data_IF_864572569632
#
_entry.id   IF_864572569632
#
_cell.length_a   1.000
_cell.length_b   1.000
_cell.length_c   1.000
_cell.angle_alpha   90.00
_cell.angle_beta   90.00
_cell.angle_gamma   90.00
#
_symmetry.space_group_name_H-M   'P 1'
#
loop_
_entity.id
_entity.type
_entity.pdbx_description
1 polymer ?
#
# COMPACT_ATOMS: atom_id res chain seq x y z
N UNK A 1 3.24 -7.99 -15.71
CA UNK A 1 3.56 -6.58 -14.77
C UNK A 1 4.38 -6.21 -15.92
N UNK A 2 4.73 -4.81 -15.87
CA UNK A 2 6.12 -4.42 -16.49
C UNK A 2 6.37 -3.23 -15.84
N UNK A 3 7.59 -3.17 -15.66
CA UNK A 3 8.67 -2.09 -15.37
C UNK A 3 8.94 -1.23 -16.29
N UNK A 4 8.45 0.38 -16.20
CA UNK A 4 8.22 1.42 -16.90
C UNK A 4 8.75 2.62 -16.16
N UNK A 5 9.04 3.98 -17.35
CA UNK A 5 8.69 5.10 -16.66
C UNK A 5 7.54 5.87 -16.83
N UNK A 6 7.69 6.74 -16.24
CA UNK A 6 6.15 7.30 -16.47
C UNK A 6 5.83 8.11 -18.26
N UNK A 7 7.01 8.13 -19.34
CA UNK A 7 6.58 8.09 -20.33
C UNK A 7 6.60 7.21 -21.40
N UNK A 8 7.13 6.14 -20.93
CA UNK A 8 6.90 4.51 -21.71
C UNK A 8 5.83 4.02 -21.15
N UNK A 9 4.95 4.49 -19.77
CA UNK A 9 4.12 3.71 -19.24
C UNK A 9 2.72 3.86 -20.46
N UNK A 10 2.70 5.14 -20.69
CA UNK A 10 1.05 5.57 -21.51
C UNK A 10 1.56 4.83 -23.23
N UNK A 11 2.89 5.01 -23.92
CA UNK A 11 2.97 3.99 -25.02
C UNK A 11 2.64 2.39 -24.85
N UNK A 12 2.96 1.86 -23.82
CA UNK A 12 2.75 0.82 -23.20
C UNK A 12 1.44 0.12 -23.20
N UNK A 13 1.26 1.05 -22.54
CA UNK A 13 -0.70 0.92 -22.12
C UNK A 13 -1.35 0.47 -23.31
N UNK A 14 -1.20 2.17 -24.52
CA UNK A 14 -1.66 2.15 -25.46
C UNK A 14 -1.10 0.24 -26.61
N UNK A 15 -0.48 -0.07 -26.66
CA UNK A 15 0.34 -0.95 -27.29
C UNK A 15 -0.38 -1.83 -27.11
N UNK A 16 -0.19 -1.84 -25.23
CA UNK A 16 -1.29 -3.75 -24.92
C UNK A 16 -2.73 -3.53 -24.91
N UNK A 17 -3.79 -2.54 -24.89
CA UNK A 17 -4.53 -2.22 -25.42
C UNK A 17 -4.96 -2.43 -27.40
N UNK A 18 -3.59 -2.17 -28.24
CA UNK A 18 -4.41 -2.56 -29.21
C UNK A 18 -4.27 -3.91 -29.72
N UNK A 19 -2.93 -5.10 -29.02
CA UNK A 19 -3.01 -5.74 -29.09
C UNK A 19 -3.84 -6.88 -28.21
N UNK A 20 -5.53 -6.30 -28.02
CA UNK A 20 -6.40 -6.88 -27.08
C UNK A 20 -5.76 -7.88 -25.50
N UNK A 21 -4.37 -6.94 -25.30
CA UNK A 21 -4.17 -7.61 -23.47
C UNK A 21 -4.71 -6.70 -22.52
N UNK A 22 -5.59 -6.14 -22.72
CA UNK A 22 -5.99 -5.49 -21.46
C UNK A 22 -7.35 -5.57 -21.87
N UNK A 23 -8.21 -6.60 -21.14
CA UNK A 23 -9.15 -6.75 -20.93
C UNK A 23 -9.50 -7.51 -19.88
N UNK A 24 -10.98 -7.86 -19.35
CA UNK A 24 -11.17 -8.15 -17.90
C UNK A 24 -10.66 -9.49 -17.10
N UNK A 25 -9.76 -10.55 -17.82
CA UNK A 25 -9.56 -10.83 -17.53
C UNK A 25 -8.00 -11.13 -17.21
N UNK A 26 -7.10 -10.17 -18.09
CA UNK A 26 -5.98 -9.82 -17.86
C UNK A 26 -5.36 -8.94 -16.92
N UNK A 27 -4.52 -9.24 -15.94
CA UNK A 27 -3.57 -8.09 -14.91
C UNK A 27 -2.47 -7.19 -15.44
N UNK A 28 -2.96 -6.59 -15.41
CA UNK A 28 -1.87 -5.23 -15.71
C UNK A 28 -1.51 -4.84 -14.46
N UNK A 29 -0.11 -4.74 -13.74
CA UNK A 29 0.40 -4.15 -13.01
C UNK A 29 1.90 -3.11 -13.51
N UNK A 30 1.57 -1.83 -13.50
CA UNK A 30 2.86 -1.40 -13.94
C UNK A 30 3.30 -0.34 -12.63
N UNK A 31 5.01 -0.99 -12.56
CA UNK A 31 5.91 -0.67 -11.52
C UNK A 31 6.40 0.82 -12.38
N UNK A 32 6.16 2.19 -11.88
CA UNK A 32 6.46 3.25 -12.32
C UNK A 32 7.96 3.73 -11.35
N UNK A 33 9.16 3.68 -11.93
CA UNK A 33 10.55 3.96 -11.64
C UNK A 33 10.77 5.51 -11.09
N UNK A 34 10.24 6.19 -11.85
CA UNK A 34 10.69 7.85 -12.25
C UNK A 34 10.08 8.44 -11.49
N UNK A 35 9.51 8.08 -10.08
CA UNK A 35 8.37 8.93 -9.53
C UNK A 35 9.29 9.25 -8.48
N UNK A 36 8.42 10.70 -7.91
CA UNK A 36 8.61 10.52 -5.93
C UNK A 36 7.55 11.20 -5.56
N UNK A 37 7.81 12.03 -4.31
CA UNK A 37 6.97 12.54 -3.71
C UNK A 37 5.90 14.15 -4.34
N UNK A 38 6.57 14.59 -5.44
CA UNK A 38 6.70 15.88 -5.82
C UNK A 38 6.00 15.73 -7.06
N UNK A 39 6.53 14.71 -8.08
CA UNK A 39 6.11 14.11 -9.40
C UNK A 39 5.51 12.55 -9.44
N UNK A 40 4.55 12.57 -8.43
CA UNK A 40 4.01 11.64 -7.86
C UNK A 40 1.92 10.89 -8.15
N UNK A 41 1.77 12.25 -9.01
CA UNK A 41 0.78 12.69 -9.34
C UNK A 41 0.03 11.47 -10.63
N UNK A 42 0.08 10.18 -10.60
CA UNK A 42 -0.13 9.71 -11.37
C UNK A 42 -2.06 9.78 -11.97
N UNK A 43 -2.93 9.97 -11.39
CA UNK A 43 -4.40 11.03 -11.77
C UNK A 43 -4.00 11.90 -12.68
N UNK A 44 -3.03 12.71 -13.31
CA UNK A 44 -2.65 13.00 -14.36
C UNK A 44 -2.40 12.37 -15.66
N UNK A 45 -1.30 11.43 -15.29
CA UNK A 45 -0.99 10.56 -16.20
C UNK A 45 -1.88 9.99 -17.20
N UNK A 46 -2.83 9.10 -16.40
CA UNK A 46 -4.12 8.21 -16.47
C UNK A 46 -5.23 8.56 -16.93
N UNK A 47 -5.29 9.53 -18.38
CA UNK A 47 -5.97 10.59 -18.50
C UNK A 47 -7.34 9.42 -19.17
N UNK A 48 -7.00 8.20 -19.43
CA UNK A 48 -7.89 7.38 -20.53
C UNK A 48 -7.61 5.90 -19.91
N UNK A 49 -8.72 4.92 -19.34
CA UNK A 49 -9.23 3.99 -18.76
C UNK A 49 -10.19 3.26 -19.92
N UNK A 50 -9.93 2.43 -20.41
CA UNK A 50 -11.55 1.88 -20.62
C UNK A 50 -11.94 0.96 -20.15
N UNK A 51 -13.15 0.88 -20.05
CA UNK A 51 -14.29 0.03 -19.41
C UNK A 51 -13.51 -1.67 -19.98
N UNK A 52 -13.66 -2.10 -17.95
CA UNK A 52 -13.13 -3.15 -18.03
C UNK A 52 -11.67 -3.84 -17.97
N UNK A 53 -11.24 -2.60 -18.02
CA UNK A 53 -9.46 -2.60 -18.41
C UNK A 53 -8.98 -3.02 -16.89
N UNK A 54 -8.20 -3.94 -16.38
CA UNK A 54 -7.81 -4.43 -15.18
C UNK A 54 -6.32 -4.22 -14.60
N UNK A 55 -6.16 -2.73 -14.22
CA UNK A 55 -4.72 -2.35 -14.13
C UNK A 55 -4.81 -1.70 -12.62
N UNK A 56 -3.37 -2.11 -12.40
CA UNK A 56 -3.17 -1.40 -11.29
C UNK A 56 -1.40 -1.02 -11.22
N UNK A 57 -1.27 0.02 -10.03
CA UNK A 57 0.04 1.19 -10.50
C UNK A 57 0.64 0.69 -8.91
N UNK A 58 1.81 0.37 -9.05
CA UNK A 58 2.57 0.84 -8.08
C UNK A 58 4.10 1.82 -8.54
N UNK A 59 4.20 2.93 -7.22
CA UNK A 59 4.97 4.24 -7.75
C UNK A 59 5.81 4.61 -6.80
N UNK A 60 6.73 5.14 -6.92
CA UNK A 60 8.08 5.67 -5.99
C UNK A 60 6.93 7.25 -5.21
N UNK A 61 6.93 7.08 -4.23
CA UNK A 61 6.49 8.29 -3.28
C UNK A 61 7.46 8.59 -2.17
N UNK A 62 8.87 8.61 -2.46
CA UNK A 62 10.06 8.47 -1.79
C UNK A 62 9.87 10.43 -1.56
N UNK A 63 10.09 10.57 -0.35
CA UNK A 63 10.41 11.83 0.27
C UNK A 63 12.23 11.99 0.08
N UNK A 64 12.45 12.77 -0.68
CA UNK A 64 13.74 13.03 -0.89
C UNK A 64 14.28 14.31 0.28
N UNK A 65 13.49 14.70 0.97
CA UNK A 65 13.70 16.05 1.99
C UNK A 65 15.02 15.27 3.33
N UNK A 66 15.08 16.62 3.35
CA UNK A 66 16.96 16.71 4.54
C UNK A 66 16.76 16.29 5.56
N UNK A 67 15.24 15.97 6.14
CA UNK A 67 14.60 15.81 7.43
C UNK A 67 14.60 14.20 7.18
N UNK A 68 14.70 13.29 6.31
CA UNK A 68 14.25 12.21 6.21
C UNK A 68 15.25 11.28 6.97
N UNK A 69 15.45 10.79 7.93
CA UNK A 69 15.83 9.44 8.52
C UNK A 69 15.70 8.26 7.76
N UNK A 70 17.43 8.10 6.97
CA UNK A 70 17.35 6.49 6.39
C UNK A 70 18.74 6.02 6.73
N UNK A 71 19.02 4.94 6.49
CA UNK A 71 20.50 4.05 6.49
C UNK A 71 19.82 3.21 7.71
N UNK A 72 21.57 2.66 7.37
CA UNK A 72 21.59 1.33 8.88
C UNK A 72 21.88 1.47 10.26
N UNK A 73 22.47 2.69 10.01
CA UNK A 73 22.38 3.16 11.42
C UNK A 73 21.34 3.69 12.23
N UNK A 74 20.20 4.26 11.63
CA UNK A 74 18.68 4.26 12.08
C UNK A 74 18.04 3.42 12.22
N UNK A 75 18.00 2.48 11.54
CA UNK A 75 17.48 1.36 12.16
C UNK A 75 17.85 0.43 13.23
N UNK A 76 19.74 0.54 13.36
CA UNK A 76 20.18 -0.40 14.53
C UNK A 76 19.88 0.63 15.38
N UNK A 77 19.77 1.73 15.80
CA UNK A 77 19.40 2.68 16.75
C UNK A 77 17.94 2.22 17.58
N UNK A 78 17.14 2.10 15.99
CA UNK A 78 15.91 2.22 16.65
C UNK A 78 15.32 0.92 17.04
N UNK A 79 15.98 0.01 16.57
CA UNK A 79 16.09 -1.87 17.19
C UNK A 79 16.61 -2.02 18.24
N UNK A 80 18.01 -1.20 18.47
CA UNK A 80 18.13 -1.11 20.01
C UNK A 80 17.10 -0.39 20.88
N UNK A 81 16.45 0.72 20.55
CA UNK A 81 15.55 1.18 21.40
C UNK A 81 14.29 0.59 21.82
N UNK A 82 14.10 -0.23 20.07
CA UNK A 82 13.18 -0.69 20.80
C UNK A 82 12.88 -2.08 21.48
N UNK A 83 14.54 -2.66 21.44
CA UNK A 83 15.02 -4.13 22.15
C UNK A 83 14.48 -3.30 23.72
N UNK A 84 15.73 -2.12 23.86
CA UNK A 84 15.39 -1.66 25.47
C UNK A 84 14.27 -1.52 26.39
N UNK A 85 13.21 -0.96 25.31
CA UNK A 85 11.95 -0.78 25.67
C UNK A 85 11.10 -2.00 26.15
N UNK A 86 11.39 -2.84 25.45
CA UNK A 86 10.95 -4.14 25.82
C UNK A 86 11.21 -5.06 26.55
N UNK A 87 12.36 -4.75 26.96
CA UNK A 87 13.26 -5.34 27.70
C UNK A 87 12.57 -4.99 29.50
N UNK A 88 13.07 -3.60 29.82
CA UNK A 88 12.21 -2.79 30.91
C UNK A 88 11.14 -3.27 30.72
N UNK A 89 10.09 -2.88 29.94
CA UNK A 89 8.68 -3.36 30.22
C UNK A 89 8.33 -5.32 30.50
N UNK A 90 8.81 -5.46 29.92
CA UNK A 90 9.17 -7.34 30.06
C UNK A 90 9.71 -7.73 31.88
N UNK A 91 10.52 -6.93 32.61
CA UNK A 91 11.42 -7.10 33.11
C UNK A 91 10.44 -6.47 34.39
N UNK A 92 9.63 -5.01 34.09
CA UNK A 92 8.70 -4.77 34.93
C UNK A 92 7.46 -5.43 35.38
N UNK A 93 7.34 -6.01 33.96
CA UNK A 93 6.02 -6.68 34.20
C UNK A 93 6.19 -8.19 35.16
N UNK A 94 7.33 -8.74 35.21
CA UNK A 94 7.58 -10.10 35.63
C UNK A 94 7.66 -9.84 37.47
N UNK A 95 8.65 -8.72 37.44
CA UNK A 95 8.64 -7.81 38.96
C UNK A 95 7.48 -7.87 39.43
N UNK A 96 6.33 -6.96 39.06
CA UNK A 96 5.11 -6.71 39.35
C UNK A 96 4.16 -8.06 39.66
N UNK A 97 4.15 -9.25 39.07
CA UNK A 97 3.55 -10.42 39.09
C UNK A 97 4.47 -11.01 40.06
N UNK A 98 5.68 -10.61 40.42
CA UNK A 98 6.25 -11.84 41.57
C UNK A 98 6.08 -11.20 42.69
N UNK A 99 5.71 -9.48 42.66
CA UNK A 99 5.34 -9.36 44.17
C UNK A 99 4.19 -9.31 44.62
N UNK A 100 3.09 -9.85 43.88
CA UNK A 100 1.83 -10.19 43.85
C UNK A 100 1.40 -11.27 44.48
N UNK A 101 2.44 -12.79 44.16
CA UNK A 101 2.29 -14.11 44.78
C UNK A 101 3.20 -14.43 45.28
N UNK A 102 3.07 -15.84 45.93
CA UNK A 102 3.84 -16.43 46.79
C UNK A 102 5.27 -16.98 45.97
N UNK A 103 5.92 -17.35 46.77
CA UNK A 103 7.35 -18.27 46.17
C UNK A 103 6.97 -19.25 44.85
N UNK A 104 5.64 -20.11 45.57
CA UNK A 104 5.35 -21.44 45.03
C UNK A 104 4.59 -21.26 44.38
N UNK A 105 3.58 -19.99 44.23
CA UNK A 105 2.87 -19.67 43.00
C UNK A 105 3.81 -19.20 41.93
N UNK A 106 4.95 -18.10 42.57
CA UNK A 106 5.08 -18.14 40.82
C UNK A 106 6.07 -18.87 40.16
N UNK A 107 6.81 -19.89 40.99
CA UNK A 107 7.27 -21.27 40.35
C UNK A 107 6.59 -21.94 39.58
N UNK A 108 5.46 -22.41 39.49
CA UNK A 108 4.01 -22.71 38.74
C UNK A 108 3.82 -21.57 37.51
N UNK A 109 3.99 -20.61 37.53
CA UNK A 109 3.44 -19.49 36.69
C UNK A 109 4.53 -18.76 35.80
N UNK A 110 5.79 -18.61 36.12
CA UNK A 110 6.87 -17.81 36.11
C UNK A 110 7.15 -18.17 33.88
N UNK A 111 7.15 -16.88 33.87
CA UNK A 111 7.38 -17.44 32.11
C UNK A 111 8.57 -17.93 31.80
N UNK A 112 8.23 -18.99 30.54
CA UNK A 112 9.65 -20.15 30.01
C UNK A 112 10.25 -18.95 28.75
N UNK A 113 11.65 -19.56 28.47
CA UNK A 113 12.66 -18.47 27.80
C UNK A 113 11.55 -18.71 26.60
N UNK A 114 10.59 -19.42 25.68
CA UNK A 114 10.16 -19.23 24.73
C UNK A 114 9.03 -18.37 24.79
N UNK A 115 8.23 -18.07 25.85
CA UNK A 115 7.21 -16.84 26.42
C UNK A 115 7.95 -15.21 26.39
N UNK A 116 9.72 -15.57 27.52
CA UNK A 116 9.99 -14.24 27.23
C UNK A 116 10.28 -13.53 26.15
N UNK A 117 10.76 -14.84 25.18
CA UNK A 117 11.48 -14.36 23.74
C UNK A 117 9.82 -13.83 22.93
N UNK A 118 8.93 -14.19 23.03
CA UNK A 118 7.68 -13.82 22.14
C UNK A 118 7.06 -12.65 22.58
N UNK A 119 7.72 -12.27 23.78
CA UNK A 119 6.30 -11.45 24.82
C UNK A 119 7.91 -10.11 24.39
N UNK A 120 9.02 -10.50 24.13
CA UNK A 120 9.95 -9.08 23.89
C UNK A 120 9.93 -8.71 22.13
N UNK A 121 9.96 -9.78 21.51
CA UNK A 121 9.87 -9.46 20.20
C UNK A 121 8.16 -9.01 19.72
N UNK A 122 6.92 -9.11 20.45
CA UNK A 122 6.00 -8.37 20.45
C UNK A 122 5.77 -7.19 21.14
N UNK A 123 6.63 -6.82 22.22
CA UNK A 123 6.98 -5.20 22.22
C UNK A 123 7.59 -4.51 21.23
N UNK A 124 8.62 -5.33 21.12
CA UNK A 124 9.79 -4.67 19.88
C UNK A 124 8.79 -4.16 18.86
N UNK A 125 7.73 -5.15 17.88
CA UNK A 125 7.12 -5.01 16.92
C UNK A 125 6.41 -3.68 17.39
N UNK A 126 5.47 -3.78 18.30
CA UNK A 126 4.63 -2.48 18.60
C UNK A 126 4.89 -1.14 18.83
N UNK A 127 6.27 -1.17 19.81
CA UNK A 127 7.43 -0.31 19.49
C UNK A 127 7.86 0.96 18.20
N UNK A 128 8.01 0.16 17.19
CA UNK A 128 9.03 -0.11 15.64
C UNK A 128 7.01 0.26 15.41
N UNK A 129 6.15 -0.24 15.40
CA UNK A 129 5.26 0.36 14.32
C UNK A 129 4.57 1.46 15.20
N UNK A 130 4.68 2.29 16.08
CA UNK A 130 4.13 3.39 16.46
C UNK A 130 5.07 4.67 16.98
N UNK A 131 6.38 3.98 16.63
CA UNK A 131 7.92 5.23 16.97
C UNK A 131 8.36 4.97 16.03
N UNK A 132 8.43 4.38 15.04
CA UNK A 132 9.72 4.29 14.25
C UNK A 132 9.61 5.84 13.51
N UNK A 133 10.82 6.22 12.82
CA UNK A 133 10.82 6.96 11.72
C UNK A 133 11.74 6.90 10.80
N UNK A 134 12.64 6.09 11.34
CA UNK A 134 13.76 5.33 10.14
C UNK A 134 13.48 4.38 9.03
N UNK A 135 13.22 4.99 7.85
CA UNK A 135 12.62 4.38 6.14
C UNK A 135 11.77 4.77 5.98
N UNK A 136 10.61 5.69 6.77
CA UNK A 136 10.02 6.66 6.31
C UNK A 136 9.91 7.44 4.87
N UNK A 137 11.23 7.63 4.76
CA UNK A 137 11.70 8.19 3.16
C UNK A 137 11.42 7.56 1.91
N UNK A 138 11.25 6.16 1.91
CA UNK A 138 11.34 5.19 0.85
C UNK A 138 9.84 4.19 0.74
N UNK A 139 8.76 5.09 0.28
CA UNK A 139 7.31 4.21 0.13
C UNK A 139 7.20 4.80 -1.34
N UNK A 140 6.84 3.16 -1.48
CA UNK A 140 5.81 2.66 -2.75
C UNK A 140 4.17 2.89 -2.37
N UNK A 141 3.79 3.24 -3.38
CA UNK A 141 2.74 3.10 -3.23
C UNK A 141 1.67 2.41 -4.19
N UNK A 142 0.42 1.57 -3.66
CA UNK A 142 -0.36 0.98 -4.59
C UNK A 142 -1.14 1.29 -4.69
N UNK A 143 -1.86 1.52 -6.11
CA UNK A 143 -3.10 1.81 -6.50
C UNK A 143 -3.59 1.40 -7.76
N UNK A 144 -5.18 0.65 -7.45
CA UNK A 144 -5.81 -0.38 -8.41
C UNK A 144 -7.02 0.91 -9.15
N UNK A 145 -6.53 0.92 -10.38
CA UNK A 145 -7.77 1.44 -11.01
C UNK A 145 -9.39 1.18 -11.09
N UNK A 146 -10.52 1.52 -11.08
CA UNK A 146 -12.04 0.89 -11.10
C UNK A 146 -12.25 1.25 -12.50
N UNK A 147 -12.83 0.43 -13.24
CA UNK A 147 -13.08 0.72 -14.78
C UNK A 147 -14.23 0.20 -14.87
N UNK A 148 -14.78 -0.67 -14.04
CA UNK A 148 -16.24 -0.96 -14.33
C UNK A 148 -17.30 -0.39 -13.65
N UNK A 149 -18.22 0.01 -14.66
CA UNK A 149 -19.51 0.65 -14.30
C UNK A 149 -19.45 2.33 -14.40
N UNK A 150 -18.23 2.61 -14.89
CA UNK A 150 -17.95 4.25 -14.90
C UNK A 150 -18.34 4.68 -16.34
N UNK A 151 -18.41 4.06 -17.46
CA UNK A 151 -19.47 4.15 -18.76
C UNK A 151 -20.68 4.70 -18.31
N UNK A 152 -20.99 3.85 -16.74
CA UNK A 152 -22.81 3.72 -16.43
C UNK A 152 -23.01 5.06 -15.43
N UNK A 153 -22.17 5.68 -14.95
CA UNK A 153 -22.50 6.26 -13.58
C UNK A 153 -22.34 7.36 -14.29
N UNK A 154 -21.93 8.28 -15.40
CA UNK A 154 -22.02 9.18 -15.98
C UNK A 154 -23.92 9.42 -16.46
N UNK A 155 -24.50 8.49 -16.47
CA UNK A 155 -25.82 8.75 -16.99
C UNK A 155 -26.96 9.08 -15.99
N UNK A 156 -26.21 8.90 -14.63
CA UNK A 156 -27.42 9.22 -13.34
C UNK A 156 -26.90 10.69 -12.85
N UNK A 157 -26.17 10.95 -12.82
CA UNK A 157 -25.52 12.20 -12.89
C UNK A 157 -25.81 13.25 -13.66
N UNK A 158 -26.26 13.25 -14.93
CA UNK A 158 -26.78 14.40 -15.65
C UNK A 158 -28.12 13.76 -16.63
N UNK A 159 -29.44 14.30 -15.68
CA UNK A 159 -30.52 14.27 -16.21
C UNK A 159 -29.65 16.40 -16.81
N UNK A 160 -30.28 16.21 -18.20
CA UNK A 160 -30.64 17.34 -19.23
C UNK A 160 -29.35 18.38 -19.21
N UNK A 161 -28.83 18.04 -20.48
CA UNK A 161 -28.38 19.11 -21.51
C UNK A 161 -27.85 18.81 -22.48
N UNK A 162 -26.97 18.46 -23.53
CA UNK A 162 -26.04 18.97 -24.66
C UNK A 162 -25.56 17.80 -25.46
N UNK A 163 -26.18 17.75 -26.64
CA UNK A 163 -25.24 17.76 -27.92
C UNK A 163 -24.69 16.01 -28.09
N UNK A 164 -25.74 15.14 -29.24
CA UNK A 164 -25.40 14.27 -30.19
C UNK A 164 -24.20 15.10 -30.71
N UNK A 165 -23.25 14.57 -30.47
CA UNK A 165 -22.17 15.01 -31.49
C UNK A 165 -20.87 14.15 -31.54
N UNK A 166 -20.74 13.13 -32.16
CA UNK A 166 -19.85 12.04 -32.59
C UNK A 166 -19.80 10.77 -31.79
N UNK A 167 -20.35 9.86 -31.64
CA UNK A 167 -20.26 8.58 -31.38
C UNK A 167 -18.61 7.65 -32.16
N UNK A 168 -17.74 8.12 -31.59
CA UNK A 168 -16.56 7.13 -31.76
C UNK A 168 -15.56 6.89 -30.68
N UNK A 169 -15.94 7.58 -29.35
CA UNK A 169 -14.81 6.98 -27.77
C UNK A 169 -16.03 6.41 -27.50
N UNK A 170 -16.92 5.01 -28.08
CA UNK A 170 -17.76 4.49 -26.94
C UNK A 170 -16.77 3.47 -25.80
N UNK A 171 -16.97 3.74 -24.73
CA UNK A 171 -15.72 2.69 -23.55
C UNK A 171 -14.62 3.63 -22.71
N UNK A 172 -14.49 5.07 -23.47
CA UNK A 172 -13.24 5.94 -22.43
C UNK A 172 -13.95 6.06 -21.61
N UNK A 173 -12.98 5.88 -20.42
CA UNK A 173 -13.37 6.65 -18.93
C UNK A 173 -12.90 8.17 -19.34
N UNK A 174 -14.02 8.89 -18.93
CA UNK A 174 -13.57 10.07 -18.57
C UNK A 174 -13.30 10.68 -17.10
N UNK A 175 -13.30 10.16 -15.83
CA UNK A 175 -12.91 10.26 -15.16
C UNK A 175 -12.95 8.86 -13.83
N UNK A 176 -11.13 8.82 -13.98
CA UNK A 176 -10.79 7.15 -13.74
C UNK A 176 -10.39 7.40 -12.46
N UNK A 177 -11.23 7.14 -11.06
CA UNK A 177 -11.00 6.77 -9.45
C UNK A 177 -9.92 5.93 -9.72
N UNK A 178 -8.91 6.33 -9.07
CA UNK A 178 -7.80 5.22 -8.40
C UNK A 178 -7.82 5.49 -6.96
N UNK A 179 -7.85 3.95 -6.51
CA UNK A 179 -8.13 3.55 -5.36
C UNK A 179 -6.61 3.12 -5.06
N UNK A 180 -6.69 3.82 -3.32
CA UNK A 180 -5.57 3.49 -2.49
C UNK A 180 -5.45 1.83 -1.97
N UNK A 181 -4.76 0.96 -2.66
CA UNK A 181 -4.87 -0.07 -2.17
C UNK A 181 -3.69 -0.88 -1.48
N UNK A 182 -2.65 0.08 -1.09
CA UNK A 182 -1.32 -0.29 -0.63
C UNK A 182 0.06 0.24 -0.23
N UNK A 183 0.69 -0.08 0.23
CA UNK A 183 1.89 0.16 -0.13
C UNK A 183 3.21 -0.80 0.43
N UNK A 184 4.42 -0.19 0.00
CA UNK A 184 5.36 -0.92 0.78
C UNK A 184 6.62 0.03 0.66
N UNK A 185 6.99 -0.28 2.03
CA UNK A 185 8.36 0.22 2.92
C UNK A 185 9.25 -0.79 3.32
N UNK A 186 10.65 -0.35 3.10
CA UNK A 186 11.81 -1.61 3.96
C UNK A 186 11.34 -1.82 5.25
N UNK A 187 10.57 -0.62 6.27
CA UNK A 187 10.04 -1.94 7.73
C UNK A 187 9.25 -2.38 7.88
N UNK A 188 8.18 -2.28 7.24
CA UNK A 188 6.71 -3.35 6.82
C UNK A 188 6.27 -3.91 5.48
N UNK A 189 7.75 -4.34 4.72
CA UNK A 189 7.38 -4.82 3.70
C UNK A 189 6.15 -4.59 2.90
N UNK A 190 5.75 -5.13 2.13
CA UNK A 190 4.28 -4.96 1.37
C UNK A 190 3.06 -4.96 2.14
N UNK A 191 2.33 -3.80 2.33
CA UNK A 191 0.81 -4.28 2.86
C UNK A 191 -0.06 -4.00 2.14
N UNK A 192 -1.07 -4.59 2.07
CA UNK A 192 -2.34 -3.92 1.08
C UNK A 192 -3.49 -4.16 1.92
N UNK A 193 -4.10 -2.87 2.19
CA UNK A 193 -5.42 -2.56 2.69
C UNK A 193 -6.27 -3.13 2.28
N UNK A 194 -6.28 -3.07 0.95
CA UNK A 194 -7.14 -3.79 0.05
C UNK A 194 -6.71 -4.94 -1.56
N UNK A 195 -7.34 -5.57 -1.60
CA UNK A 195 -6.93 -6.43 -3.03
C UNK A 195 -6.42 -5.56 -4.34
N UNK A 196 -5.22 -5.38 -4.97
CA UNK A 196 -4.75 -5.00 -6.01
C UNK A 196 -5.67 -4.71 -7.47
N UNK A 197 -6.09 -6.02 -7.72
CA UNK A 197 -7.18 -6.21 -8.63
C UNK A 197 -8.84 -6.34 -8.11
N UNK A 198 -9.48 -5.64 -8.09
CA UNK A 198 -10.28 -5.96 -7.14
C UNK A 198 -11.93 -6.73 -7.55
N UNK A 199 -11.40 -6.76 -9.18
CA UNK A 199 -12.74 -7.77 -9.95
C UNK A 199 -12.40 -8.75 -9.77
N UNK A 200 -11.08 -9.66 -9.47
CA UNK A 200 -10.76 -10.94 -9.33
C UNK A 200 -11.46 -11.79 -8.21
N UNK A 201 -11.74 -10.77 -6.87
CA UNK A 201 -11.67 -11.54 -5.92
C UNK A 201 -13.00 -10.73 -5.16
N UNK A 202 -13.46 -10.01 -5.41
CA UNK A 202 -14.84 -9.25 -5.05
C UNK A 202 -15.72 -8.79 -5.75
N UNK A 203 -15.73 -9.17 -7.14
CA UNK A 203 -16.34 -8.91 -7.92
C UNK A 203 -15.91 -6.87 -8.24
N UNK A 204 -16.96 -6.58 -9.27
CA UNK A 204 -16.77 -5.77 -9.50
C UNK A 204 -17.14 -4.55 -8.58
N UNK A 205 -16.91 -3.42 -7.80
CA UNK A 205 -17.36 -2.66 -6.81
C UNK A 205 -18.93 -1.99 -7.13
N UNK A 206 -19.57 -2.98 -7.32
CA UNK A 206 -21.41 -1.71 -7.61
C UNK A 206 -21.22 -1.52 -6.59
N UNK A 207 -21.32 -0.13 -6.77
CA UNK A 207 -22.57 0.85 -6.03
C UNK A 207 -23.51 0.78 -6.90
#
# INVERSE_FOLDING_TARGET
>A
MAIVTTEVMTTLSEIARNLLMSHTLAQWLYVISDTDLNNGNLSSLINSLYEGENVAFMYNVTDNSPDCKNGIMCYCQEMLSAFVSALDAAVQDELDVAAQVSDEEWEAIRPTKLQRRSMLLKHMQQFIATKSRCGNCSTWRALAADTWGATYRTFTDTEFLGDTGNATTAGVIEHVDLLHVGYWRPIDALRFDEVLFPHVEHGFRGK
#
